data_IF_541421499942
#
_entry.id   IF_541421499942
#
_cell.length_a   1.000
_cell.length_b   1.000
_cell.length_c   1.000
_cell.angle_alpha   90.00
_cell.angle_beta   90.00
_cell.angle_gamma   90.00
#
_symmetry.space_group_name_H-M   'P 1'
#
loop_
_entity.id
_entity.type
_entity.pdbx_description
1 polymer ?
#
# COMPACT_ATOMS: atom_id res chain seq x y z
N UNK A 1 19.46 38.64 -13.95
CA UNK A 1 19.05 36.96 -14.36
C UNK A 1 18.03 37.11 -15.37
N UNK A 2 18.20 37.84 -16.65
CA UNK A 2 18.28 37.49 -17.81
C UNK A 2 18.91 37.69 -19.18
N UNK A 3 20.52 37.69 -18.57
CA UNK A 3 21.02 38.28 -19.82
C UNK A 3 22.14 36.54 -19.67
N UNK A 4 21.71 35.76 -19.68
CA UNK A 4 22.81 34.02 -19.79
C UNK A 4 21.56 33.23 -20.68
N UNK A 5 20.56 33.34 -21.21
CA UNK A 5 19.48 32.67 -22.27
C UNK A 5 20.21 32.31 -23.92
N UNK A 6 20.89 32.98 -24.06
CA UNK A 6 21.17 33.02 -25.44
C UNK A 6 22.26 32.24 -25.93
N UNK A 7 23.48 31.45 -24.92
CA UNK A 7 24.07 30.69 -25.22
C UNK A 7 24.58 29.56 -25.13
N UNK A 8 23.00 29.09 -24.88
CA UNK A 8 23.30 27.26 -24.80
C UNK A 8 21.60 27.00 -25.07
N UNK A 9 21.83 26.29 -26.03
CA UNK A 9 20.62 25.23 -26.45
C UNK A 9 20.18 24.58 -25.36
N UNK A 10 19.76 24.86 -24.53
CA UNK A 10 19.23 23.84 -23.51
C UNK A 10 18.18 23.05 -23.51
N UNK A 11 18.35 22.03 -24.73
CA UNK A 11 17.08 21.25 -24.60
C UNK A 11 16.72 20.38 -23.59
N UNK A 12 15.50 20.92 -23.10
CA UNK A 12 14.88 20.18 -21.84
C UNK A 12 14.00 19.02 -22.53
N UNK A 13 15.21 17.63 -22.48
CA UNK A 13 15.07 16.70 -22.03
C UNK A 13 14.12 15.66 -21.22
N UNK A 14 13.44 15.49 -21.64
CA UNK A 14 12.39 15.07 -20.14
C UNK A 14 13.45 13.49 -19.92
N UNK A 15 14.07 13.84 -18.30
CA UNK A 15 14.58 12.96 -17.76
C UNK A 15 13.45 12.29 -16.58
N UNK A 16 13.47 11.01 -17.19
CA UNK A 16 12.91 9.91 -16.53
C UNK A 16 13.85 9.63 -14.98
N UNK A 17 13.08 9.87 -14.34
CA UNK A 17 13.80 9.80 -12.76
C UNK A 17 15.39 10.45 -12.09
N UNK A 18 15.28 11.48 -11.78
CA UNK A 18 16.60 12.05 -11.52
C UNK A 18 17.73 11.48 -10.68
N UNK A 19 17.28 10.38 -9.85
CA UNK A 19 18.18 9.93 -9.18
C UNK A 19 18.13 8.47 -9.55
N UNK A 20 19.81 7.85 -9.53
CA UNK A 20 20.06 6.76 -9.38
C UNK A 20 19.60 5.89 -8.32
N UNK A 21 19.64 6.21 -7.09
CA UNK A 21 19.12 5.40 -5.83
C UNK A 21 17.65 5.61 -5.93
N UNK A 22 16.44 4.67 -6.12
CA UNK A 22 15.37 4.06 -5.14
C UNK A 22 15.24 4.86 -4.06
N UNK A 23 13.59 4.83 -4.05
CA UNK A 23 13.08 5.63 -2.61
C UNK A 23 13.61 4.12 -1.94
N UNK A 24 14.16 4.01 -1.00
CA UNK A 24 14.10 3.09 0.16
C UNK A 24 12.54 2.28 0.09
N UNK A 25 12.99 1.16 -0.01
CA UNK A 25 11.52 0.49 -0.24
C UNK A 25 12.02 -1.03 0.84
N UNK A 26 10.83 -1.17 1.98
CA UNK A 26 11.09 -2.45 2.82
C UNK A 26 9.68 -3.07 2.75
N UNK A 27 9.93 -4.93 2.00
CA UNK A 27 8.57 -5.54 1.59
C UNK A 27 8.74 -6.99 2.82
N UNK A 28 7.85 -6.88 3.08
CA UNK A 28 7.56 -8.18 4.22
C UNK A 28 6.63 -9.12 2.94
N UNK A 29 7.09 -9.78 3.36
CA UNK A 29 6.14 -10.81 2.35
C UNK A 29 5.84 -12.60 3.82
N UNK A 30 4.65 -12.30 3.67
CA UNK A 30 4.03 -13.40 5.16
C UNK A 30 3.61 -14.58 4.47
N UNK A 31 3.70 -15.57 4.97
CA UNK A 31 2.89 -17.07 5.14
C UNK A 31 1.69 -16.91 4.48
N UNK A 32 1.52 -17.81 3.90
CA UNK A 32 -0.31 -17.88 3.69
C UNK A 32 -0.76 -18.20 4.55
N UNK A 33 -0.12 -19.49 5.95
CA UNK A 33 -1.03 -19.89 6.77
C UNK A 33 -0.85 -18.66 7.92
N UNK A 34 -0.01 -18.14 8.06
CA UNK A 34 0.05 -17.02 9.17
C UNK A 34 -0.80 -15.80 8.89
N UNK A 35 -1.10 -15.71 7.48
CA UNK A 35 -2.20 -14.28 7.13
C UNK A 35 -3.27 -15.12 7.41
N UNK A 36 -3.49 -16.18 7.08
CA UNK A 36 -5.22 -16.83 7.35
C UNK A 36 -5.03 -17.23 8.43
N UNK A 37 -4.14 -17.33 9.60
CA UNK A 37 -4.58 -17.46 10.94
C UNK A 37 -4.83 -16.31 11.47
N UNK A 38 -4.24 -14.72 10.74
CA UNK A 38 -4.63 -13.57 11.34
C UNK A 38 -5.70 -13.13 10.93
N UNK A 39 -5.80 -13.17 9.40
CA UNK A 39 -7.56 -12.79 9.09
C UNK A 39 -8.41 -13.50 10.05
N UNK A 40 -8.40 -14.48 9.98
CA UNK A 40 -9.51 -15.25 10.67
C UNK A 40 -9.58 -15.01 12.61
N UNK A 41 -8.15 -14.94 13.40
CA UNK A 41 -8.16 -14.18 14.64
C UNK A 41 -8.66 -12.76 14.67
N UNK A 42 -8.49 -12.00 13.67
CA UNK A 42 -9.18 -9.82 13.37
C UNK A 42 -10.60 -10.12 13.13
N UNK A 43 -11.41 -11.31 11.69
CA UNK A 43 -12.42 -11.22 11.46
C UNK A 43 -13.35 -11.50 13.15
N UNK A 44 -13.06 -12.02 13.98
CA UNK A 44 -13.66 -12.95 14.45
C UNK A 44 -13.46 -12.29 16.30
N UNK A 45 -12.65 -11.39 16.10
CA UNK A 45 -12.38 -10.60 17.28
C UNK A 45 -13.96 -9.27 17.56
N UNK A 46 -14.31 -8.74 16.86
CA UNK A 46 -15.85 -8.39 17.04
C UNK A 46 -17.05 -9.10 17.94
N UNK A 47 -16.62 -10.57 17.57
CA UNK A 47 -17.90 -11.63 17.63
C UNK A 47 -17.27 -12.19 18.64
N UNK A 48 -16.81 -12.20 19.65
CA UNK A 48 -15.87 -12.41 21.14
C UNK A 48 -17.64 -12.79 21.98
N UNK A 49 -18.19 -13.96 21.76
CA UNK A 49 -19.03 -14.55 22.48
C UNK A 49 -19.20 -16.10 21.98
N UNK A 50 -18.22 -16.46 21.31
CA UNK A 50 -18.49 -18.22 20.67
C UNK A 50 -17.15 -18.89 20.46
N UNK A 51 -15.55 -18.29 20.29
CA UNK A 51 -14.80 -18.92 19.45
C UNK A 51 -13.89 -19.16 20.99
N UNK A 52 -13.59 -20.69 20.58
CA UNK A 52 -13.01 -21.37 21.95
C UNK A 52 -11.93 -21.04 22.32
N UNK A 53 -11.34 -20.48 23.30
CA UNK A 53 -10.43 -19.96 23.92
C UNK A 53 -8.52 -20.55 23.58
N UNK A 54 -8.56 -21.66 23.15
CA UNK A 54 -7.63 -21.78 22.58
C UNK A 54 -7.08 -21.62 21.45
N UNK A 55 -7.84 -21.57 20.61
CA UNK A 55 -7.46 -20.96 19.29
C UNK A 55 -7.03 -19.87 19.09
N UNK A 56 -7.87 -18.71 20.13
CA UNK A 56 -7.66 -17.16 19.97
C UNK A 56 -6.07 -17.44 20.47
N UNK A 57 -5.70 -18.22 21.78
CA UNK A 57 -4.80 -17.42 22.47
C UNK A 57 -3.25 -17.84 21.44
N UNK A 58 -3.62 -19.13 20.51
CA UNK A 58 -2.48 -19.23 19.93
C UNK A 58 -2.52 -18.21 18.67
N UNK A 59 -3.20 -18.33 18.21
CA UNK A 59 -3.65 -16.82 17.10
C UNK A 59 -2.87 -15.80 17.66
N UNK A 60 -3.14 -15.17 18.97
CA UNK A 60 -2.67 -14.22 19.60
C UNK A 60 -1.50 -13.82 19.92
N UNK A 61 -0.71 -15.17 19.80
CA UNK A 61 0.72 -15.10 20.51
C UNK A 61 1.90 -14.98 19.12
N UNK A 62 0.97 -15.79 17.79
CA UNK A 62 1.69 -15.85 16.97
C UNK A 62 1.78 -14.06 15.93
N UNK A 63 0.64 -13.55 16.62
CA UNK A 63 0.13 -12.19 15.95
C UNK A 63 1.20 -11.54 16.99
N UNK A 64 1.65 -11.75 18.13
CA UNK A 64 2.68 -11.07 19.14
C UNK A 64 3.81 -11.09 18.79
N UNK A 65 4.14 -12.40 18.05
CA UNK A 65 5.63 -12.90 17.34
C UNK A 65 5.36 -11.98 16.26
N UNK A 66 4.91 -11.78 15.62
CA UNK A 66 5.40 -11.53 14.05
C UNK A 66 5.11 -9.95 13.98
N UNK A 67 4.22 -9.09 15.21
CA UNK A 67 4.56 -7.96 15.38
C UNK A 67 5.70 -7.49 16.08
N UNK A 68 6.42 -8.32 16.81
CA UNK A 68 7.70 -8.23 17.27
C UNK A 68 8.69 -8.39 16.24
N UNK A 69 8.68 -9.57 15.27
CA UNK A 69 9.52 -9.06 14.39
C UNK A 69 9.51 -8.51 13.51
N UNK A 70 8.34 -7.62 12.80
CA UNK A 70 8.00 -6.67 11.79
C UNK A 70 8.76 -5.48 12.12
N UNK A 71 8.57 -5.31 13.63
CA UNK A 71 8.84 -3.93 14.85
C UNK A 71 10.18 -3.99 14.86
N UNK A 72 10.91 -5.03 14.57
CA UNK A 72 12.33 -5.01 14.51
C UNK A 72 13.54 -5.02 13.94
N UNK A 73 12.14 -5.64 12.42
CA UNK A 73 12.92 -5.30 11.23
C UNK A 73 12.87 -3.98 10.78
N UNK A 74 11.92 -3.29 10.99
CA UNK A 74 11.77 -1.65 10.75
C UNK A 74 12.85 -1.16 10.96
N UNK A 75 12.95 -1.18 12.41
CA UNK A 75 13.85 -0.32 13.52
C UNK A 75 15.33 -0.50 13.06
N UNK A 76 15.60 -1.63 12.68
CA UNK A 76 16.75 -1.94 12.19
C UNK A 76 17.26 -1.77 10.64
N UNK A 77 16.19 -1.62 9.50
CA UNK A 77 16.27 -0.96 8.50
C UNK A 77 16.28 0.19 8.54
N UNK A 78 15.48 1.01 8.90
CA UNK A 78 15.01 2.53 9.45
C UNK A 78 17.01 3.13 9.50
N UNK A 79 17.47 2.56 10.51
CA UNK A 79 19.05 2.81 11.08
C UNK A 79 20.04 2.65 10.06
N UNK A 80 19.48 2.22 8.40
CA UNK A 80 20.83 2.04 7.33
C UNK A 80 19.62 3.20 6.25
N UNK A 81 18.57 3.69 6.13
CA UNK A 81 18.54 4.29 5.11
C UNK A 81 18.77 5.50 4.89
N UNK A 82 19.28 6.14 4.24
CA UNK A 82 20.49 7.17 3.94
C UNK A 82 19.59 7.86 2.58
N UNK A 83 19.40 9.03 2.45
CA UNK A 83 19.08 10.26 3.89
C UNK A 83 17.86 10.24 4.44
N UNK A 84 17.81 10.31 5.39
CA UNK A 84 17.04 10.48 6.60
C UNK A 84 15.64 10.73 6.34
N UNK A 85 15.64 11.90 5.89
CA UNK A 85 14.62 12.68 5.01
C UNK A 85 13.55 11.89 4.09
N UNK A 86 13.94 11.22 3.59
CA UNK A 86 13.24 10.64 2.45
C UNK A 86 11.96 9.65 2.95
N UNK A 87 11.06 9.99 2.45
CA UNK A 87 9.90 9.01 3.08
C UNK A 87 10.37 7.42 2.44
N UNK A 88 10.24 6.54 3.59
CA UNK A 88 10.59 4.83 3.09
C UNK A 88 8.92 4.59 2.46
N UNK A 89 9.22 3.78 2.05
CA UNK A 89 7.47 2.77 1.45
C UNK A 89 7.82 1.26 1.96
N UNK A 90 6.80 1.63 2.94
CA UNK A 90 6.43 -0.04 3.87
C UNK A 90 5.95 -0.84 3.35
N UNK A 91 6.08 -2.09 2.91
CA UNK A 91 4.72 -3.25 2.01
C UNK A 91 5.04 -4.59 2.56
N UNK A 92 3.63 -4.84 2.76
CA UNK A 92 3.10 -5.67 3.31
C UNK A 92 2.28 -6.78 2.57
N UNK A 93 3.15 -7.62 2.12
CA UNK A 93 1.87 -8.68 1.47
C UNK A 93 1.94 -10.09 2.22
N UNK A 94 0.70 -10.57 1.90
CA UNK A 94 0.21 -11.75 2.30
C UNK A 94 -0.62 -12.16 1.40
N UNK A 95 -0.83 -13.65 1.58
CA UNK A 95 -1.94 -14.23 0.81
C UNK A 95 -3.20 -14.92 1.40
N UNK A 96 -4.22 -14.82 1.47
CA UNK A 96 -5.64 -15.38 1.77
C UNK A 96 -6.18 -15.97 0.69
N UNK A 97 -6.99 -15.97 0.19
CA UNK A 97 -7.87 -16.21 -0.99
C UNK A 97 -7.95 -15.33 -1.76
N UNK A 98 -6.83 -14.11 -1.60
CA UNK A 98 -6.60 -13.14 -2.42
C UNK A 98 -5.19 -12.55 -1.83
N UNK A 99 -4.24 -11.78 -2.66
CA UNK A 99 -3.47 -11.07 -2.53
C UNK A 99 -3.77 -9.93 -1.35
N UNK A 100 -3.32 -9.65 -0.15
CA UNK A 100 -3.28 -8.27 0.32
C UNK A 100 -2.02 -7.52 0.32
N UNK A 101 -2.28 -6.62 -0.34
CA UNK A 101 -1.02 -5.45 -0.05
C UNK A 101 -0.89 -4.23 0.74
N UNK A 102 -0.61 -3.84 1.72
CA UNK A 102 -0.68 -3.27 2.37
C UNK A 102 0.42 -2.03 2.59
N UNK A 103 0.22 -1.09 1.73
CA UNK A 103 1.32 -0.21 1.83
C UNK A 103 1.49 1.23 2.82
N UNK A 104 2.53 1.40 3.65
CA UNK A 104 2.61 2.43 4.46
C UNK A 104 4.20 2.95 3.40
N UNK A 105 3.81 4.98 3.19
CA UNK A 105 4.41 5.55 3.13
C UNK A 105 5.00 6.49 4.25
N UNK A 106 6.07 6.89 4.56
CA UNK A 106 6.47 7.81 5.66
C UNK A 106 8.09 7.56 5.91
N UNK A 107 8.17 8.84 6.53
CA UNK A 107 9.92 9.51 7.46
C UNK A 107 9.73 9.11 8.24
N UNK A 108 8.52 8.27 9.05
CA UNK A 108 8.57 8.28 10.32
C UNK A 108 8.71 6.51 10.42
N UNK A 109 9.69 5.43 10.96
CA UNK A 109 9.31 4.25 10.80
C UNK A 109 8.14 3.56 12.28
N UNK A 110 7.99 4.74 13.22
CA UNK A 110 6.77 4.37 14.10
C UNK A 110 5.26 4.44 13.83
N UNK A 111 5.44 5.10 12.70
CA UNK A 111 3.87 5.20 11.91
C UNK A 111 3.61 3.87 11.37
N UNK A 112 4.71 3.28 10.43
CA UNK A 112 4.86 1.98 9.75
C UNK A 112 4.48 0.59 11.05
N UNK A 113 4.81 0.78 12.16
CA UNK A 113 5.02 -0.12 12.97
C UNK A 113 3.32 -0.03 13.35
N UNK A 114 3.09 1.23 13.98
CA UNK A 114 1.74 1.65 14.14
C UNK A 114 0.41 1.15 13.19
N UNK A 115 0.94 1.55 12.10
CA UNK A 115 -0.19 1.08 10.76
C UNK A 115 -0.43 -0.54 11.06
N UNK A 116 0.54 -1.45 11.52
CA UNK A 116 0.12 -2.98 11.25
C UNK A 116 -0.37 -3.28 13.15
N UNK A 117 -0.32 -2.20 14.19
CA UNK A 117 -1.45 -2.77 15.29
C UNK A 117 -2.50 -3.35 14.92
N UNK A 118 -3.18 -4.21 15.91
CA UNK A 118 -4.15 -4.78 16.24
C UNK A 118 -5.28 -3.87 15.79
N UNK A 119 -5.35 -3.22 16.42
CA UNK A 119 -6.72 -2.30 15.74
C UNK A 119 -7.15 -1.57 14.62
N UNK A 120 -5.85 -1.41 14.26
CA UNK A 120 -5.55 -0.81 12.06
C UNK A 120 -5.71 -1.74 11.69
N UNK A 121 -5.24 -2.98 12.40
CA UNK A 121 -5.62 -4.36 11.18
C UNK A 121 -7.17 -4.64 11.26
N UNK A 122 -7.61 -4.77 12.44
CA UNK A 122 -9.21 -4.95 12.55
C UNK A 122 -9.84 -4.09 11.72
N UNK A 123 -9.59 -2.69 11.29
CA UNK A 123 -10.10 -1.63 10.11
C UNK A 123 -10.04 -2.51 8.90
N UNK A 124 -8.92 -2.59 9.12
CA UNK A 124 -8.39 -3.43 7.24
C UNK A 124 -8.81 -4.41 7.02
N UNK A 125 -9.27 -5.39 7.45
CA UNK A 125 -10.22 -6.69 7.69
C UNK A 125 -11.79 -6.42 7.80
N UNK A 126 -12.38 -5.58 8.24
CA UNK A 126 -13.48 -4.72 8.20
C UNK A 126 -13.67 -4.45 6.72
N UNK A 127 -13.06 -3.51 6.02
CA UNK A 127 -12.92 -2.72 4.84
C UNK A 127 -12.90 -3.80 3.72
N UNK A 128 -11.98 -5.27 4.18
CA UNK A 128 -12.17 -5.76 2.87
C UNK A 128 -13.34 -6.92 3.31
N UNK A 129 -13.96 -6.74 3.99
CA UNK A 129 -15.36 -7.73 4.25
C UNK A 129 -16.69 -7.24 3.62
N UNK A 130 -16.46 -6.00 3.75
CA UNK A 130 -17.38 -5.06 3.51
C UNK A 130 -17.59 -4.79 1.86
N UNK A 131 -15.97 -4.69 1.41
CA UNK A 131 -15.59 -4.73 -0.23
C UNK A 131 -15.98 -6.78 -0.99
N UNK A 132 -16.00 -7.73 0.02
CA UNK A 132 -16.35 -8.85 -0.20
C UNK A 132 -17.98 -8.48 -1.30
N UNK A 133 -18.82 -8.21 -0.23
CA UNK A 133 -20.49 -7.44 -0.22
C UNK A 133 -20.54 -6.93 -1.61
N UNK A 134 -19.71 -6.47 -2.42
CA UNK A 134 -19.72 -5.84 -3.33
C UNK A 134 -19.20 -6.31 -4.80
N UNK A 135 -17.87 -6.80 -4.48
CA UNK A 135 -17.29 -7.27 -5.17
C UNK A 135 -17.08 -9.37 -4.83
N UNK A 136 -17.26 -9.63 -5.97
CA UNK A 136 -17.14 -11.03 -6.04
C UNK A 136 -16.42 -11.83 -6.08
N UNK A 137 -15.56 -11.57 -6.90
CA UNK A 137 -14.36 -12.16 -7.06
C UNK A 137 -12.91 -11.47 -7.43
N UNK A 138 -11.98 -11.20 -6.48
CA UNK A 138 -10.61 -10.63 -7.00
C UNK A 138 -9.70 -11.05 -6.33
N UNK A 139 -8.16 -10.86 -7.32
CA UNK A 139 -7.11 -11.82 -6.91
C UNK A 139 -6.02 -10.89 -6.27
N UNK A 140 -6.21 -9.86 -6.03
CA UNK A 140 -5.41 -8.54 -5.49
C UNK A 140 -6.63 -7.46 -4.69
N UNK A 141 -5.99 -7.03 -3.61
CA UNK A 141 -6.98 -5.90 -2.94
C UNK A 141 -5.12 -4.71 -2.55
N UNK A 142 -5.27 -3.85 -2.34
CA UNK A 142 -4.38 -3.02 -1.85
C UNK A 142 -4.98 -1.98 -0.99
N UNK A 143 -4.35 -1.72 0.04
CA UNK A 143 -4.40 -1.02 0.88
C UNK A 143 -3.66 0.18 1.18
N UNK A 144 -3.75 1.38 1.45
CA UNK A 144 -2.86 2.51 1.63
C UNK A 144 -3.19 3.39 2.89
N UNK A 145 -2.12 3.44 3.91
CA UNK A 145 -2.02 4.19 5.38
C UNK A 145 -1.95 5.37 4.69
N UNK A 146 -3.00 6.56 5.71
CA UNK A 146 -3.28 7.59 5.57
C UNK A 146 -2.34 7.78 6.73
N UNK A 147 -0.81 8.50 6.77
CA UNK A 147 -0.38 9.20 7.61
C UNK A 147 -0.95 10.53 8.60
N UNK A 148 -1.69 11.07 7.96
CA UNK A 148 -2.13 12.19 8.25
C UNK A 148 -3.69 11.67 9.13
N UNK A 149 -4.29 10.78 8.55
CA UNK A 149 -6.07 10.36 9.64
C UNK A 149 -5.72 9.61 10.75
N UNK A 150 -4.32 8.40 10.35
CA UNK A 150 -3.78 7.11 10.84
C UNK A 150 -4.79 6.23 10.66
N UNK A 151 -5.63 6.16 9.05
CA UNK A 151 -6.66 5.38 8.66
C UNK A 151 -5.65 4.13 7.82
N UNK A 152 -6.07 2.91 7.36
CA UNK A 152 -6.16 2.66 6.33
C UNK A 152 -7.74 3.10 5.36
N UNK A 153 -6.89 3.43 4.18
CA UNK A 153 -7.84 3.85 2.37
C UNK A 153 -7.25 2.43 2.17
N UNK A 154 -8.57 2.23 1.35
CA UNK A 154 -9.14 1.41 0.05
C UNK A 154 -8.40 2.34 -1.43
N UNK A 155 -7.04 1.37 -1.88
CA UNK A 155 -6.71 2.27 -3.23
C UNK A 155 -6.89 1.71 -4.51
N UNK A 156 -6.91 0.18 -4.51
CA UNK A 156 -7.46 -0.97 -5.88
C UNK A 156 -7.50 -1.57 -5.42
N UNK A 157 -8.97 -2.84 -6.20
CA UNK A 157 -8.79 -4.12 -6.17
C UNK A 157 -8.53 -4.34 -7.75
N UNK A 158 -8.01 -5.96 -7.99
CA UNK A 158 -7.66 -6.33 -9.45
C UNK A 158 -8.54 -7.69 -9.56
N UNK A 159 -9.50 -7.58 -10.75
CA UNK A 159 -10.26 -8.61 -10.45
C UNK A 159 -9.61 -9.88 -11.47
N UNK A 160 -10.36 -11.29 -11.36
CA UNK A 160 -9.34 -12.35 -12.62
C UNK A 160 -9.72 -11.96 -14.00
N UNK A 161 -10.55 -11.08 -14.31
CA UNK A 161 -11.23 -10.53 -15.34
C UNK A 161 -9.95 -9.62 -16.02
N UNK A 162 -8.99 -9.33 -15.11
CA UNK A 162 -7.89 -8.06 -15.59
C UNK A 162 -8.18 -6.81 -15.13
N UNK A 163 -10.04 -6.43 -14.92
CA UNK A 163 -10.52 -5.56 -14.32
C UNK A 163 -9.49 -4.31 -13.32
N UNK A 164 -9.47 -3.49 -13.60
CA UNK A 164 -8.61 -2.65 -11.67
C UNK A 164 -9.73 -1.90 -11.74
N UNK A 165 -10.12 -1.82 -10.16
CA UNK A 165 -11.53 -1.33 -9.41
C UNK A 165 -10.39 -0.63 -8.54
N UNK A 166 -10.53 0.93 -8.81
CA UNK A 166 -10.12 1.94 -7.60
C UNK A 166 -10.37 3.28 -7.32
N UNK A 167 -9.88 4.20 -6.47
CA UNK A 167 -9.99 5.58 -5.77
C UNK A 167 -9.54 6.09 -7.25
N UNK A 168 -10.34 7.56 -7.66
CA UNK A 168 -9.92 8.42 -8.47
C UNK A 168 -8.14 8.95 -8.24
N UNK A 169 -7.78 8.88 -7.09
CA UNK A 169 -6.42 9.22 -7.20
C UNK A 169 -5.91 8.25 -7.55
N UNK A 170 -6.17 6.88 -7.53
CA UNK A 170 -5.21 5.58 -7.87
C UNK A 170 -5.09 5.63 -9.14
N UNK A 171 -6.24 6.00 -10.23
CA UNK A 171 -6.29 6.27 -11.69
C UNK A 171 -5.30 7.51 -11.71
N UNK A 172 -5.82 8.82 -11.09
CA UNK A 172 -4.56 10.07 -11.50
C UNK A 172 -3.18 10.14 -11.15
N UNK A 173 -2.53 8.97 -10.59
CA UNK A 173 -1.81 8.74 -10.08
C UNK A 173 -0.73 8.01 -11.60
N UNK A 174 -1.91 6.46 -11.85
CA UNK A 174 -1.52 5.95 -12.62
C UNK A 174 -1.17 6.53 -14.14
N UNK A 175 -2.31 7.81 -14.81
CA UNK A 175 -2.28 8.21 -15.63
C UNK A 175 -1.28 9.43 -15.94
N UNK A 176 -0.38 9.40 -14.53
CA UNK A 176 0.23 10.80 -14.21
C UNK A 176 1.83 9.83 -14.34
N UNK A 177 1.59 8.42 -14.46
CA UNK A 177 3.16 7.58 -14.67
C UNK A 177 3.31 7.16 -15.76
N UNK A 178 1.94 7.45 -16.87
CA UNK A 178 1.80 6.26 -17.91
C UNK A 178 2.28 7.92 -18.88
N UNK A 179 1.73 9.39 -18.65
CA UNK A 179 2.13 10.65 -19.11
C UNK A 179 3.19 11.22 -19.08
N UNK A 180 4.16 10.28 -18.10
CA UNK A 180 5.32 10.69 -17.78
C UNK A 180 6.04 9.62 -18.24
N UNK A 181 6.06 8.43 -18.73
CA UNK A 181 6.12 7.26 -19.17
C UNK A 181 6.60 7.61 -21.11
N UNK A 182 5.67 8.55 -21.37
CA UNK A 182 5.04 8.71 -22.47
C UNK A 182 4.29 9.68 -22.89
N UNK A 183 5.26 11.03 -23.02
CA UNK A 183 4.77 12.15 -22.98
C UNK A 183 4.56 13.14 -24.26
N UNK A 184 4.39 12.27 -25.53
CA UNK A 184 3.75 12.11 -26.33
C UNK A 184 2.18 12.03 -26.80
N UNK A 185 1.46 11.11 -25.17
CA UNK A 185 0.51 10.65 -25.43
C UNK A 185 -0.76 11.55 -24.57
N UNK A 186 -0.31 12.90 -24.44
CA UNK A 186 -0.86 14.03 -23.68
C UNK A 186 -2.65 14.17 -23.68
N UNK A 187 -2.54 14.08 -25.64
CA UNK A 187 -4.16 14.39 -25.97
C UNK A 187 -4.95 13.42 -26.04
N UNK A 188 -4.70 11.87 -25.71
CA UNK A 188 -5.38 10.80 -25.49
C UNK A 188 -5.85 10.79 -24.03
N UNK A 189 -4.62 11.09 -23.41
CA UNK A 189 -5.08 10.89 -21.97
C UNK A 189 -5.98 11.60 -21.48
N UNK A 190 -6.24 12.95 -21.80
CA UNK A 190 -6.79 13.67 -21.67
C UNK A 190 -8.58 13.51 -22.39
N UNK A 191 -8.58 12.95 -23.05
CA UNK A 191 -9.71 12.19 -23.25
C UNK A 191 -10.64 11.15 -22.23
N UNK A 192 -9.70 10.23 -22.03
CA UNK A 192 -9.85 8.77 -21.12
C UNK A 192 -10.00 9.44 -19.57
N UNK A 193 -9.63 10.70 -19.14
CA UNK A 193 -10.44 10.96 -17.90
C UNK A 193 -11.49 11.82 -17.90
N UNK A 194 -12.60 12.28 -19.10
CA UNK A 194 -13.30 12.60 -19.27
C UNK A 194 -14.44 11.89 -19.73
N UNK A 195 -14.42 10.26 -19.64
CA UNK A 195 -15.59 9.50 -20.39
C UNK A 195 -15.82 8.18 -19.15
N UNK A 196 -15.23 8.16 -18.01
CA UNK A 196 -16.04 6.86 -17.06
C UNK A 196 -16.26 7.75 -15.85
N UNK A 197 -17.49 8.59 -15.65
CA UNK A 197 -17.93 9.39 -14.00
C UNK A 197 -19.44 8.60 -14.64
N UNK A 198 -20.40 7.68 -14.42
CA UNK A 198 -21.62 7.29 -14.79
C UNK A 198 -21.98 5.71 -13.47
#
# INVERSE_FOLDING_TARGET
>A
MKELSDEYDIETGYCGRKSAIPDPELAFQFLEATVKGLFIYLASKPVIEKVGNHIIDHALSEFDGLYAFVKKAIISAAKRFVPANRPVTYVFTGKYEFVIELVVQTTNPNIAIEAICEEKLISVVSEIENLKKHFSSFVKIQLVYNTETGQWEFNYIATEKGEVIGTEKSYKKSLKKIELAFPENKDATKMAASIDFH
#
